data_IF_621005290522
#
_entry.id   IF_621005290522
#
_cell.length_a   1.000
_cell.length_b   1.000
_cell.length_c   1.000
_cell.angle_alpha   90.00
_cell.angle_beta   90.00
_cell.angle_gamma   90.00
#
_symmetry.space_group_name_H-M   'P 1'
#
loop_
_entity.id
_entity.type
_entity.pdbx_description
1 polymer ?
#
# COMPACT_ATOMS: atom_id res chain seq x y z
N UNK A 1 13.00 -24.91 -32.82
CA UNK A 1 13.53 -26.13 -31.96
C UNK A 1 13.81 -25.60 -30.70
N UNK A 2 13.55 -26.03 -29.33
CA UNK A 2 13.82 -25.20 -27.99
C UNK A 2 14.90 -24.74 -28.16
N UNK A 3 16.34 -25.22 -28.75
CA UNK A 3 17.90 -24.47 -28.85
C UNK A 3 17.34 -22.95 -29.66
N UNK A 4 16.81 -22.59 -30.33
CA UNK A 4 16.16 -21.52 -30.71
C UNK A 4 15.73 -20.36 -29.69
N UNK A 5 14.75 -20.51 -29.15
CA UNK A 5 14.70 -19.97 -27.92
C UNK A 5 15.51 -19.00 -27.09
N UNK A 6 16.48 -20.15 -26.98
CA UNK A 6 17.29 -19.85 -25.54
C UNK A 6 18.48 -19.11 -25.87
N UNK A 7 19.17 -17.69 -24.90
CA UNK A 7 19.86 -17.27 -25.10
C UNK A 7 21.35 -17.71 -25.35
N UNK A 8 22.12 -16.89 -26.19
CA UNK A 8 23.17 -17.33 -26.88
C UNK A 8 24.41 -16.21 -26.00
N UNK A 9 25.42 -16.76 -25.95
CA UNK A 9 26.46 -16.17 -25.49
C UNK A 9 26.71 -15.14 -26.45
N UNK A 10 27.11 -13.71 -26.31
CA UNK A 10 27.26 -12.71 -26.99
C UNK A 10 29.03 -11.88 -26.85
N UNK A 11 29.20 -11.19 -27.77
CA UNK A 11 30.13 -10.33 -27.35
C UNK A 11 30.24 -9.49 -26.39
N UNK A 12 29.03 -8.80 -26.09
CA UNK A 12 28.65 -7.72 -24.64
C UNK A 12 28.97 -8.98 -23.27
N UNK A 13 28.62 -9.71 -23.38
CA UNK A 13 28.71 -10.90 -22.19
C UNK A 13 29.95 -11.03 -21.78
N UNK A 14 31.28 -11.46 -23.04
CA UNK A 14 32.56 -11.47 -22.50
C UNK A 14 33.12 -10.01 -21.86
N UNK A 15 32.35 -9.02 -22.18
CA UNK A 15 32.97 -7.85 -21.05
C UNK A 15 32.50 -7.35 -20.04
N UNK A 16 31.34 -8.70 -19.43
CA UNK A 16 30.94 -8.20 -18.04
C UNK A 16 31.48 -8.89 -16.97
N UNK A 17 31.95 -7.78 -16.16
CA UNK A 17 33.11 -8.56 -14.93
C UNK A 17 32.81 -9.63 -14.21
N UNK A 18 31.42 -9.55 -14.39
CA UNK A 18 31.32 -11.11 -13.82
C UNK A 18 31.23 -12.23 -14.37
N UNK A 19 31.17 -12.74 -15.71
CA UNK A 19 31.37 -13.29 -16.58
C UNK A 19 32.64 -13.82 -17.02
N UNK A 20 33.53 -13.71 -15.61
CA UNK A 20 35.24 -13.78 -16.38
C UNK A 20 35.28 -15.36 -16.77
N UNK A 21 34.52 -16.00 -16.48
CA UNK A 21 34.84 -17.57 -17.22
C UNK A 21 34.34 -17.97 -18.16
N UNK A 22 33.88 -16.95 -19.22
CA UNK A 22 33.34 -16.95 -21.16
C UNK A 22 34.44 -16.40 -21.47
N UNK A 23 34.79 -17.25 -22.38
CA UNK A 23 35.90 -16.94 -23.70
C UNK A 23 35.16 -16.72 -25.03
N UNK A 24 36.34 -16.11 -26.17
CA UNK A 24 35.34 -16.14 -27.43
C UNK A 24 34.86 -17.68 -27.77
N UNK A 25 35.70 -18.31 -27.61
CA UNK A 25 35.30 -20.21 -27.70
C UNK A 25 34.13 -20.30 -27.30
N UNK A 26 32.87 -19.45 -26.00
CA UNK A 26 32.08 -19.93 -26.11
C UNK A 26 31.13 -18.95 -26.51
N UNK A 27 30.87 -18.23 -28.03
CA UNK A 27 30.05 -17.55 -28.61
C UNK A 27 29.21 -18.13 -29.05
N UNK A 28 28.08 -17.42 -29.19
CA UNK A 28 26.85 -18.62 -30.06
C UNK A 28 26.85 -19.40 -29.07
N UNK A 29 27.43 -20.78 -27.87
CA UNK A 29 26.92 -21.41 -27.28
C UNK A 29 25.57 -21.07 -26.13
N UNK A 30 24.66 -21.81 -26.09
CA UNK A 30 23.48 -21.48 -25.06
C UNK A 30 23.97 -21.12 -23.41
N UNK A 31 23.90 -20.05 -22.97
CA UNK A 31 24.21 -18.85 -22.47
C UNK A 31 23.70 -20.02 -20.67
N UNK A 32 24.68 -20.49 -19.86
CA UNK A 32 24.34 -20.61 -18.71
C UNK A 32 23.79 -19.33 -18.00
N UNK A 33 22.42 -19.50 -17.87
CA UNK A 33 21.69 -18.17 -17.07
C UNK A 33 20.37 -18.94 -16.66
N UNK A 34 20.36 -18.30 -15.08
CA UNK A 34 18.65 -18.27 -14.85
C UNK A 34 17.90 -18.45 -15.74
N UNK A 35 18.06 -17.01 -16.39
CA UNK A 35 16.83 -16.83 -17.78
C UNK A 35 16.32 -17.93 -18.72
N UNK A 36 17.48 -18.77 -19.24
CA UNK A 36 17.49 -20.41 -19.99
C UNK A 36 16.83 -21.04 -19.01
N UNK A 37 17.27 -21.45 -17.68
CA UNK A 37 16.46 -22.47 -16.98
C UNK A 37 15.44 -22.20 -16.94
N UNK A 38 15.12 -20.94 -16.55
CA UNK A 38 13.36 -20.85 -16.26
C UNK A 38 12.57 -21.75 -17.44
N UNK A 39 13.39 -20.94 -19.04
CA UNK A 39 12.70 -20.61 -19.97
C UNK A 39 11.83 -22.68 -21.04
N UNK A 40 13.31 -23.49 -20.39
CA UNK A 40 13.41 -24.66 -20.49
C UNK A 40 12.17 -25.46 -19.40
N UNK A 41 11.72 -24.93 -18.68
CA UNK A 41 10.54 -25.64 -17.57
C UNK A 41 9.40 -24.91 -18.00
N UNK A 42 9.24 -23.56 -18.69
CA UNK A 42 7.56 -23.04 -19.07
C UNK A 42 7.30 -22.75 -17.96
N UNK A 43 7.45 -21.62 -17.08
CA UNK A 43 7.08 -21.61 -15.84
C UNK A 43 5.30 -21.38 -15.85
N UNK A 44 5.04 -21.29 -14.75
CA UNK A 44 3.94 -20.20 -14.35
C UNK A 44 4.39 -19.22 -13.40
N UNK A 45 4.37 -18.27 -14.29
CA UNK A 45 4.53 -16.44 -13.41
C UNK A 45 3.29 -16.16 -13.01
N UNK A 46 3.34 -15.36 -11.53
CA UNK A 46 2.66 -14.78 -11.06
C UNK A 46 3.19 -13.48 -11.04
N UNK A 47 2.32 -12.48 -11.53
CA UNK A 47 2.78 -10.83 -11.05
C UNK A 47 2.00 -10.50 -9.95
N UNK A 48 2.20 -9.83 -9.05
CA UNK A 48 1.86 -9.10 -7.90
C UNK A 48 1.85 -7.77 -8.30
N UNK A 49 0.63 -6.91 -8.16
CA UNK A 49 0.48 -5.27 -8.58
C UNK A 49 0.88 -4.90 -9.84
N UNK A 50 0.56 -6.16 -10.85
CA UNK A 50 0.61 -6.26 -11.74
C UNK A 50 0.60 -4.74 -12.97
N UNK A 51 -0.48 -3.81 -12.31
CA UNK A 51 -0.73 -2.89 -12.87
C UNK A 51 0.90 -2.04 -12.80
N UNK A 52 2.08 -1.96 -11.90
CA UNK A 52 2.88 -1.25 -12.00
C UNK A 52 4.44 -1.56 -12.94
N UNK A 53 3.78 -2.99 -13.32
CA UNK A 53 4.97 -3.15 -13.82
C UNK A 53 4.83 -3.64 -15.96
N UNK A 54 3.78 -2.73 -16.00
CA UNK A 54 3.32 -2.54 -17.88
C UNK A 54 4.64 -2.03 -18.69
N UNK A 55 6.03 -2.68 -18.65
CA UNK A 55 6.44 -1.64 -19.01
C UNK A 55 7.41 -2.49 -20.54
N UNK A 56 8.07 -1.88 -21.43
CA UNK A 56 8.88 -3.03 -21.76
C UNK A 56 9.73 -3.81 -21.71
N UNK A 57 10.36 -3.47 -20.50
CA UNK A 57 11.54 -4.20 -20.23
C UNK A 57 10.46 -5.64 -19.37
N UNK A 58 9.64 -5.16 -18.78
CA UNK A 58 9.00 -6.14 -17.90
C UNK A 58 8.44 -7.36 -19.10
N UNK A 59 7.78 -7.04 -20.21
CA UNK A 59 7.21 -7.68 -20.99
C UNK A 59 8.49 -8.10 -22.18
N UNK A 60 9.53 -7.64 -22.17
CA UNK A 60 10.96 -8.16 -22.60
C UNK A 60 11.55 -9.17 -21.53
N UNK A 61 11.10 -9.67 -20.29
CA UNK A 61 11.45 -10.42 -19.21
C UNK A 61 10.64 -11.51 -19.24
N UNK A 62 9.14 -11.40 -19.69
CA UNK A 62 8.44 -12.24 -19.59
C UNK A 62 8.93 -13.41 -20.98
N UNK A 63 8.84 -12.40 -21.90
CA UNK A 63 9.29 -13.65 -23.80
C UNK A 63 10.86 -14.08 -23.06
N UNK A 64 11.75 -13.20 -22.11
CA UNK A 64 12.67 -14.34 -22.20
C UNK A 64 12.62 -15.52 -21.33
N UNK A 65 11.65 -16.06 -20.21
CA UNK A 65 11.53 -16.82 -19.43
C UNK A 65 10.69 -17.78 -20.17
N UNK A 66 9.68 -17.21 -20.97
CA UNK A 66 8.49 -18.38 -21.82
C UNK A 66 7.77 -18.92 -20.98
N UNK A 67 6.99 -18.61 -20.19
CA UNK A 67 6.17 -18.54 -19.53
C UNK A 67 4.59 -19.24 -20.44
N UNK A 68 3.93 -20.82 -19.62
CA UNK A 68 3.18 -21.13 -19.85
C UNK A 68 2.03 -20.47 -19.84
N UNK A 69 2.03 -20.00 -18.70
CA UNK A 69 0.66 -19.21 -18.28
C UNK A 69 1.52 -17.96 -17.32
N UNK A 70 0.77 -16.71 -17.39
CA UNK A 70 1.13 -15.59 -16.38
C UNK A 70 -0.13 -15.31 -16.02
N UNK A 71 -0.22 -15.60 -14.45
CA UNK A 71 -1.34 -14.78 -13.50
C UNK A 71 -0.77 -13.65 -12.86
N UNK A 72 -1.86 -12.65 -13.35
CA UNK A 72 -1.58 -11.14 -12.44
C UNK A 72 -2.92 -11.06 -11.67
N UNK A 73 -2.23 -10.83 -10.55
CA UNK A 73 -2.63 -10.04 -9.39
C UNK A 73 -2.79 -8.52 -9.23
N UNK A 74 -4.01 -8.11 -9.31
CA UNK A 74 -3.90 -6.13 -9.37
C UNK A 74 -5.55 -5.88 -8.89
N UNK A 75 -5.35 -4.83 -8.34
CA UNK A 75 -6.86 -3.71 -7.82
C UNK A 75 -7.37 -3.45 -8.96
N UNK A 76 -6.31 -2.88 -9.94
CA UNK A 76 -6.85 -2.05 -11.22
C UNK A 76 -6.49 -2.93 -12.46
N UNK A 77 -6.99 -3.96 -12.84
CA UNK A 77 -7.02 -4.48 -14.10
C UNK A 77 -7.24 -3.32 -15.95
N UNK A 78 -6.59 -3.26 -16.61
CA UNK A 78 -6.71 -3.01 -17.62
C UNK A 78 -7.34 -3.82 -18.75
N UNK A 79 -8.65 -3.50 -19.08
CA UNK A 79 -9.69 -4.49 -19.61
C UNK A 79 -8.83 -4.47 -21.19
N UNK A 80 -7.67 -3.75 -21.97
CA UNK A 80 -7.52 -3.77 -23.14
C UNK A 80 -6.51 -4.81 -23.29
N UNK A 81 -6.01 -5.07 -21.94
CA UNK A 81 -4.26 -6.26 -21.95
C UNK A 81 -4.88 -7.36 -21.25
N UNK A 82 -5.84 -7.25 -20.31
CA UNK A 82 -6.00 -8.36 -18.99
C UNK A 82 -7.48 -9.55 -19.87
N UNK A 83 -7.41 -10.28 -19.92
CA UNK A 83 -8.45 -11.64 -19.47
C UNK A 83 -8.93 -11.36 -18.05
N UNK A 84 -9.89 -11.04 -17.58
CA UNK A 84 -10.25 -11.09 -15.97
C UNK A 84 -10.99 -12.49 -15.98
N UNK A 85 -9.94 -13.26 -15.26
CA UNK A 85 -10.79 -14.39 -15.16
C UNK A 85 -11.63 -14.13 -13.84
N UNK A 86 -11.36 -13.78 -12.72
CA UNK A 86 -11.86 -13.46 -11.23
C UNK A 86 -12.24 -12.01 -11.10
N UNK A 87 -13.23 -11.49 -10.45
CA UNK A 87 -13.12 -10.53 -9.51
C UNK A 87 -13.63 -10.23 -8.66
N UNK A 88 -12.71 -9.56 -7.03
CA UNK A 88 -13.72 -9.67 -5.83
C UNK A 88 -14.72 -8.48 -5.65
N UNK A 89 -15.56 -9.07 -5.45
CA UNK A 89 -16.41 -7.40 -4.41
C UNK A 89 -15.62 -6.58 -3.59
N UNK A 90 -15.63 -5.52 -3.05
CA UNK A 90 -15.79 -5.11 -2.27
C UNK A 90 -17.21 -5.47 -0.95
N UNK A 91 -18.15 -5.85 -1.58
CA UNK A 91 -19.30 -6.33 -0.81
C UNK A 91 -19.04 -7.93 -0.50
N UNK A 92 -18.05 -8.79 -1.25
CA UNK A 92 -17.76 -9.99 -0.77
C UNK A 92 -16.81 -9.81 0.36
N UNK A 93 -15.04 -8.80 0.28
CA UNK A 93 -14.80 -8.77 1.21
C UNK A 93 -15.23 -8.31 2.30
N UNK A 94 -16.31 -7.23 2.49
CA UNK A 94 -17.01 -7.34 3.59
C UNK A 94 -17.72 -8.30 4.41
N UNK A 95 -18.60 -9.01 3.33
CA UNK A 95 -19.21 -10.61 4.26
C UNK A 95 -18.27 -11.51 4.70
N UNK A 96 -17.18 -11.37 3.92
CA UNK A 96 -15.74 -12.39 4.70
C UNK A 96 -15.35 -11.31 5.97
N UNK A 97 -15.75 -10.17 6.72
CA UNK A 97 -15.15 -9.60 7.42
C UNK A 97 -13.62 -9.24 6.97
N UNK A 98 -13.18 -8.96 6.19
CA UNK A 98 -12.21 -8.65 5.76
C UNK A 98 -11.66 -7.22 5.29
N UNK A 99 -12.54 -6.53 5.06
CA UNK A 99 -13.18 -4.88 5.34
C UNK A 99 -13.66 -4.46 6.14
N UNK A 100 -13.17 -3.32 6.72
CA UNK A 100 -14.02 -2.18 7.24
C UNK A 100 -14.72 -1.17 7.24
N UNK A 101 -15.80 -1.35 6.88
CA UNK A 101 -17.06 -0.51 5.47
C UNK A 101 -18.64 -0.16 6.95
N UNK A 102 -19.12 0.82 6.09
CA UNK A 102 -18.29 2.09 5.21
C UNK A 102 -17.21 2.92 6.03
N UNK A 103 -16.75 3.76 4.68
CA UNK A 103 -15.81 4.43 5.14
C UNK A 103 -16.61 5.97 5.35
N UNK A 104 -16.00 6.12 6.36
CA UNK A 104 -16.56 8.01 6.76
C UNK A 104 -15.37 8.93 6.30
N UNK A 105 -16.18 9.58 5.72
CA UNK A 105 -15.12 10.75 5.08
C UNK A 105 -15.28 12.48 5.99
N UNK A 106 -14.66 12.68 6.58
CA UNK A 106 -14.51 14.42 6.87
C UNK A 106 -13.00 14.57 5.97
N UNK A 107 -13.82 16.25 5.36
CA UNK A 107 -12.93 17.05 4.87
C UNK A 107 -12.87 18.70 5.29
N UNK A 108 -11.16 19.08 5.82
CA UNK A 108 -10.90 20.18 6.27
C UNK A 108 -10.45 21.16 4.87
N UNK A 109 -11.07 22.73 4.95
CA UNK A 109 -10.51 23.33 4.28
C UNK A 109 -10.12 24.44 5.06
N UNK A 110 -9.82 24.44 6.81
CA UNK A 110 -9.65 25.78 6.88
C UNK A 110 -8.37 24.99 7.76
N UNK A 111 -7.05 24.69 7.18
CA UNK A 111 -6.42 24.14 7.29
C UNK A 111 -6.01 22.76 7.86
N UNK A 112 -4.56 22.63 8.62
CA UNK A 112 -4.60 20.89 8.41
C UNK A 112 -4.67 20.09 10.18
N UNK A 113 -4.33 21.26 10.96
CA UNK A 113 -5.08 21.38 12.30
C UNK A 113 -5.87 21.09 12.67
N UNK A 114 -7.18 21.38 12.32
CA UNK A 114 -8.72 20.53 12.80
C UNK A 114 -8.83 19.16 11.87
N UNK A 115 -7.65 18.69 10.87
CA UNK A 115 -8.05 17.38 10.07
C UNK A 115 -7.32 16.45 11.22
N UNK A 116 -6.05 17.14 11.97
CA UNK A 116 -5.50 15.81 13.56
C UNK A 116 -6.47 16.00 14.35
N UNK A 117 -7.13 17.07 14.89
CA UNK A 117 -7.83 17.47 15.77
C UNK A 117 -8.96 16.46 15.91
N UNK A 118 -9.55 16.16 14.47
CA UNK A 118 -10.49 15.56 14.49
C UNK A 118 -10.36 13.99 14.58
N UNK A 119 -9.19 13.77 13.86
CA UNK A 119 -8.57 12.19 13.65
C UNK A 119 -7.93 11.91 14.89
N UNK A 120 -8.19 12.65 15.68
CA UNK A 120 -7.84 12.23 17.91
C UNK A 120 -8.76 11.77 18.53
N UNK A 121 -9.55 12.91 17.89
CA UNK A 121 -11.02 13.10 18.59
C UNK A 121 -12.00 11.21 18.21
N UNK A 122 -11.97 11.01 16.76
CA UNK A 122 -11.98 9.97 16.46
C UNK A 122 -11.52 8.69 17.09
N UNK A 123 -9.84 8.66 17.06
CA UNK A 123 -9.32 7.11 17.82
C UNK A 123 -9.48 7.10 19.41
N UNK A 124 -9.47 8.18 20.27
CA UNK A 124 -9.49 8.40 21.45
C UNK A 124 -11.38 7.96 21.68
N UNK A 125 -12.14 7.81 21.05
CA UNK A 125 -13.52 7.29 20.81
C UNK A 125 -13.08 5.85 20.52
N UNK A 126 -12.75 5.55 19.48
CA UNK A 126 -12.47 4.35 18.98
C UNK A 126 -12.22 3.11 19.86
N UNK A 127 -11.09 4.14 20.70
CA UNK A 127 -9.77 3.33 21.91
C UNK A 127 -10.87 3.01 22.99
N UNK A 128 -11.47 3.90 22.98
CA UNK A 128 -12.54 3.77 24.22
C UNK A 128 -13.82 2.44 24.07
N UNK A 129 -14.17 2.63 22.80
CA UNK A 129 -15.16 1.35 21.92
C UNK A 129 -14.21 0.13 21.97
N UNK A 130 -12.84 -0.07 21.74
CA UNK A 130 -12.20 -1.21 21.74
C UNK A 130 -11.82 -1.51 23.20
N UNK A 131 -11.74 -0.73 23.37
CA UNK A 131 -11.63 -1.72 25.49
C UNK A 131 -12.73 -2.67 25.80
N UNK A 132 -14.07 -2.55 25.10
CA UNK A 132 -15.01 -3.06 25.45
C UNK A 132 -15.16 -4.69 24.47
N UNK A 133 -14.37 -4.65 23.36
CA UNK A 133 -13.96 -5.58 22.88
C UNK A 133 -13.69 -6.80 23.30
N UNK A 134 -13.62 -8.29 23.10
CA UNK A 134 -12.91 -9.57 23.59
C UNK A 134 -11.36 -9.78 23.16
N UNK A 135 -11.30 -9.41 21.48
CA UNK A 135 -9.69 -9.18 21.27
C UNK A 135 -9.17 -7.88 21.22
N UNK A 136 -7.95 -7.80 21.68
CA UNK A 136 -7.24 -6.67 21.88
C UNK A 136 -6.80 -5.91 20.66
N UNK A 137 -8.12 -4.45 20.73
CA UNK A 137 -8.02 -3.29 19.70
C UNK A 137 -7.01 -2.57 19.87
N UNK A 138 -6.34 -1.48 18.95
CA UNK A 138 -5.50 -0.63 19.72
C UNK A 138 -6.06 0.80 18.34
N UNK A 139 -6.89 1.78 17.94
CA UNK A 139 -7.41 1.92 17.11
C UNK A 139 -5.92 3.38 17.06
N UNK A 140 -5.44 2.85 15.38
CA UNK A 140 -3.84 3.78 14.82
C UNK A 140 -4.73 4.85 13.76
N UNK A 141 -4.18 5.88 14.41
CA UNK A 141 -4.65 7.12 13.12
C UNK A 141 -2.92 6.83 11.87
N UNK A 142 -3.11 6.21 10.71
CA UNK A 142 -2.15 7.08 10.12
C UNK A 142 -1.98 8.26 9.19
N UNK A 143 -0.95 9.02 9.62
CA UNK A 143 -1.31 10.81 9.37
C UNK A 143 -0.27 10.69 8.14
N UNK A 144 -0.83 11.48 7.10
CA UNK A 144 -0.04 11.66 5.80
C UNK A 144 0.20 13.05 5.57
N UNK A 145 1.71 13.18 5.85
CA UNK A 145 2.26 15.01 6.54
C UNK A 145 3.07 14.80 4.85
N UNK A 146 2.93 16.16 4.30
CA UNK A 146 3.77 17.23 3.15
C UNK A 146 5.18 16.68 3.09
N UNK A 147 5.78 16.09 2.17
CA UNK A 147 7.17 16.39 1.84
C UNK A 147 8.27 17.70 2.38
N UNK A 148 9.33 17.50 2.80
CA UNK A 148 10.20 18.06 2.76
C UNK A 148 10.53 19.65 2.61
N UNK A 149 9.99 19.51 1.61
CA UNK A 149 9.80 21.00 0.79
C UNK A 149 8.57 21.84 0.79
N UNK A 150 7.75 21.06 1.89
CA UNK A 150 6.09 21.69 1.81
C UNK A 150 5.78 21.60 3.35
N UNK A 151 4.45 22.05 3.95
CA UNK A 151 3.99 22.60 5.03
C UNK A 151 2.86 21.39 5.29
N UNK A 152 2.63 20.70 5.91
CA UNK A 152 3.07 20.50 7.35
C UNK A 152 4.11 19.47 7.00
N UNK A 153 5.62 19.21 7.19
CA UNK A 153 6.32 18.34 7.32
C UNK A 153 6.33 17.28 8.70
N UNK A 154 6.75 15.95 8.25
CA UNK A 154 6.07 14.84 9.67
C UNK A 154 7.06 16.00 10.95
N UNK A 155 8.05 16.50 10.71
CA UNK A 155 8.31 17.02 12.39
C UNK A 155 7.69 17.68 12.75
N UNK A 156 7.24 18.39 11.80
CA UNK A 156 5.48 19.84 12.44
C UNK A 156 4.58 19.42 12.80
N UNK A 157 4.17 18.01 11.72
CA UNK A 157 3.32 16.95 12.36
C UNK A 157 3.21 16.67 14.01
N UNK A 158 4.77 15.94 14.09
CA UNK A 158 4.81 15.09 15.62
C UNK A 158 4.99 16.22 16.47
N UNK A 159 5.76 17.83 16.27
CA UNK A 159 5.37 18.57 17.50
C UNK A 159 4.78 19.39 17.84
N UNK A 160 3.19 19.08 16.65
CA UNK A 160 1.78 19.61 17.34
C UNK A 160 1.23 18.79 17.84
N UNK A 161 1.27 17.32 17.30
CA UNK A 161 0.72 16.28 18.36
C UNK A 161 1.34 16.62 19.57
N UNK A 162 2.61 16.82 19.71
CA UNK A 162 3.04 16.31 21.29
C UNK A 162 2.90 17.91 21.97
N UNK A 163 3.28 19.19 21.19
CA UNK A 163 2.79 20.30 22.23
C UNK A 163 1.28 21.17 22.79
N UNK A 164 0.70 21.14 21.03
CA UNK A 164 -0.46 21.40 21.26
C UNK A 164 -1.41 20.09 21.50
N UNK A 165 -1.86 19.08 21.20
CA UNK A 165 -2.79 17.91 21.05
C UNK A 165 -2.24 17.24 22.43
N UNK A 166 -1.10 17.35 23.08
CA UNK A 166 -0.36 16.73 24.56
C UNK A 166 -0.49 15.26 24.69
N UNK A 167 -0.17 14.98 23.54
CA UNK A 167 -0.18 13.00 23.01
C UNK A 167 1.88 12.86 22.83
N UNK A 168 1.67 12.20 24.08
CA UNK A 168 3.19 11.49 24.55
C UNK A 168 3.79 10.73 23.84
N UNK A 169 5.32 11.04 23.42
CA UNK A 169 6.52 10.90 22.31
C UNK A 169 6.16 9.42 21.56
N UNK A 170 6.05 8.56 23.00
CA UNK A 170 6.03 7.16 22.57
C UNK A 170 5.01 6.90 21.88
N UNK A 171 3.78 7.39 21.72
CA UNK A 171 2.55 7.43 20.88
C UNK A 171 2.97 7.70 19.61
N UNK A 172 4.00 8.07 19.17
CA UNK A 172 4.07 8.81 17.90
C UNK A 172 5.31 8.19 16.97
N UNK A 173 5.23 7.36 16.13
CA UNK A 173 5.80 6.95 15.41
C UNK A 173 6.01 7.74 13.85
N UNK A 174 7.32 8.10 13.33
CA UNK A 174 7.34 8.48 12.22
C UNK A 174 8.63 7.38 11.02
N UNK A 175 7.24 6.96 9.83
CA UNK A 175 7.71 5.94 8.88
C UNK A 175 7.87 6.81 7.45
N UNK A 176 9.27 6.97 7.37
CA UNK A 176 9.24 7.69 6.01
C UNK A 176 10.89 6.87 5.02
N UNK A 177 10.95 7.49 4.04
CA UNK A 177 12.27 7.07 3.63
C UNK A 177 12.91 6.74 4.04
N UNK A 178 13.75 8.05 5.19
CA UNK A 178 14.47 8.38 5.48
C UNK A 178 14.46 7.81 6.91
N UNK A 179 13.29 8.08 7.58
CA UNK A 179 13.30 8.02 9.16
C UNK A 179 12.55 6.10 9.24
N UNK A 180 12.63 5.78 10.42
CA UNK A 180 12.10 4.38 10.14
C UNK A 180 12.04 3.51 11.69
N UNK A 181 11.45 4.51 12.59
CA UNK A 181 11.03 4.45 13.99
C UNK A 181 10.14 2.93 14.14
N UNK A 182 9.55 2.84 12.92
CA UNK A 182 8.98 1.12 12.88
C UNK A 182 9.82 -0.12 12.56
N UNK A 183 10.70 0.35 12.59
CA UNK A 183 11.73 -0.78 11.86
C UNK A 183 11.76 -1.83 13.48
N UNK A 184 11.52 -2.95 13.51
CA UNK A 184 11.24 -4.13 14.51
C UNK A 184 10.30 -3.89 15.38
N UNK A 185 9.25 -2.74 15.16
CA UNK A 185 8.17 -2.03 16.12
C UNK A 185 7.06 -3.68 16.02
N UNK A 186 6.81 -4.53 16.63
CA UNK A 186 5.34 -4.90 16.78
C UNK A 186 4.19 -4.30 17.03
N UNK A 187 3.45 -3.55 16.04
CA UNK A 187 2.37 -3.02 16.23
C UNK A 187 1.19 -3.67 17.09
N UNK A 188 0.93 -4.88 17.27
CA UNK A 188 -0.17 -5.94 17.41
C UNK A 188 0.52 -5.96 19.00
N UNK A 189 1.80 -5.77 19.68
CA UNK A 189 1.56 -6.03 21.03
C UNK A 189 0.84 -5.41 21.65
N UNK A 190 0.27 -5.38 22.98
CA UNK A 190 -0.08 -4.92 23.68
C UNK A 190 0.08 -4.16 24.50
N UNK A 191 2.06 -4.48 24.46
CA UNK A 191 2.78 -3.56 24.69
C UNK A 191 2.72 -1.91 24.21
N UNK A 192 3.14 -1.86 22.95
CA UNK A 192 3.44 -1.26 22.14
C UNK A 192 2.10 0.48 22.26
N UNK A 193 2.69 0.92 22.76
CA UNK A 193 2.39 2.37 22.67
C UNK A 193 1.69 3.17 21.70
N UNK A 194 2.25 2.92 20.44
CA UNK A 194 1.84 3.43 19.70
C UNK A 194 0.61 3.52 18.68
N UNK A 195 0.05 5.00 18.58
CA UNK A 195 -1.29 5.60 18.34
C UNK A 195 -1.13 6.36 16.99
N UNK A 196 -0.18 7.04 16.84
CA UNK A 196 -0.33 7.84 15.34
C UNK A 196 0.97 7.49 14.57
N UNK A 197 1.10 7.26 13.57
CA UNK A 197 1.89 6.54 12.56
C UNK A 197 2.22 8.01 11.20
N UNK A 198 3.27 8.52 11.29
CA UNK A 198 3.38 9.42 10.36
C UNK A 198 4.11 9.64 9.03
N UNK A 199 3.48 9.39 8.16
CA UNK A 199 4.03 9.22 6.88
C UNK A 199 4.29 10.33 6.01
N UNK A 200 5.49 10.14 4.49
CA UNK A 200 4.64 11.10 3.81
C UNK A 200 4.38 10.37 1.88
N UNK A 201 4.75 9.39 1.49
CA UNK A 201 3.85 8.58 0.76
C UNK A 201 3.71 7.64 1.26
N UNK A 202 2.64 6.97 0.57
CA UNK A 202 2.13 5.23 1.16
C UNK A 202 2.81 4.90 1.53
N UNK A 203 2.85 4.29 3.05
CA UNK A 203 3.98 3.43 3.63
C UNK A 203 4.54 2.40 2.32
N UNK A 204 5.60 2.06 2.35
CA UNK A 204 6.08 0.99 0.94
C UNK A 204 5.32 -0.25 1.25
N UNK A 205 5.18 -0.29 -0.15
CA UNK A 205 4.68 -1.94 -0.24
C UNK A 205 5.48 -2.80 0.85
N UNK A 206 4.18 -3.64 1.36
CA UNK A 206 4.90 -4.32 2.14
C UNK A 206 4.43 -4.28 3.97
N UNK A 207 3.78 -2.47 4.35
CA UNK A 207 3.51 -2.39 5.54
C UNK A 207 1.85 -2.76 5.59
N UNK A 208 1.89 -3.42 6.28
CA UNK A 208 0.30 -4.14 6.91
C UNK A 208 -0.03 -3.75 8.22
N UNK A 209 -0.88 -2.93 8.58
CA UNK A 209 -1.61 -2.67 9.79
C UNK A 209 -2.81 -2.54 9.88
N UNK A 210 -3.46 -4.04 10.44
CA UNK A 210 -5.14 -3.66 10.35
C UNK A 210 -5.93 -3.25 11.40
N UNK A 211 -5.09 -2.63 13.03
CA UNK A 211 -5.20 -1.98 14.00
C UNK A 211 -5.05 -0.18 13.26
N UNK A 212 -4.83 0.16 11.65
CA UNK A 212 -5.18 1.15 11.32
C UNK A 212 -6.38 1.67 11.29
N UNK A 213 -7.11 2.50 11.65
CA UNK A 213 -8.84 2.89 11.56
C UNK A 213 -8.74 3.98 10.82
N UNK A 214 -7.88 5.32 10.98
CA UNK A 214 -8.28 6.72 11.08
C UNK A 214 -7.40 6.65 9.91
N UNK A 215 -7.17 7.14 8.74
CA UNK A 215 -6.51 8.08 7.91
C UNK A 215 -6.69 9.51 7.90
N UNK A 216 -5.44 10.24 8.04
CA UNK A 216 -5.16 11.45 8.14
C UNK A 216 -4.58 12.39 6.89
N UNK A 217 -4.64 12.73 5.92
CA UNK A 217 -4.34 12.91 5.07
C UNK A 217 -4.03 14.83 4.97
N UNK A 218 -2.61 15.30 4.97
CA UNK A 218 -2.61 16.83 5.23
C UNK A 218 -2.03 16.94 4.03
N UNK A 219 -1.88 16.04 3.01
CA UNK A 219 -1.48 16.22 1.60
C UNK A 219 -2.59 16.83 0.80
N UNK A 220 -2.70 17.59 -0.39
CA UNK A 220 -3.48 17.70 -1.45
C UNK A 220 -4.02 17.21 -2.35
N UNK A 221 -5.09 16.29 -1.96
CA UNK A 221 -4.95 15.10 -2.98
C UNK A 221 -5.01 15.50 -4.30
N UNK A 222 -4.51 14.97 -5.23
CA UNK A 222 -4.39 15.09 -6.97
C UNK A 222 -4.35 14.33 -7.51
N UNK A 223 -4.52 12.93 -7.09
CA UNK A 223 -4.57 11.70 -7.57
C UNK A 223 -5.85 10.80 -6.68
N UNK A 224 -6.73 10.46 -7.19
CA UNK A 224 -7.30 8.95 -7.16
C UNK A 224 -6.66 7.90 -6.82
N UNK A 225 -5.49 7.78 -7.23
CA UNK A 225 -4.35 6.08 -7.05
C UNK A 225 -4.05 6.67 -5.78
N UNK A 226 -3.65 7.75 -5.21
CA UNK A 226 -2.51 8.02 -4.36
C UNK A 226 -3.65 7.63 -2.91
N UNK A 227 -5.05 8.27 -2.87
CA UNK A 227 -6.10 7.98 -1.79
C UNK A 227 -6.59 6.54 -1.70
N UNK A 228 -6.87 5.99 -3.15
CA UNK A 228 -7.14 4.51 -3.46
C UNK A 228 -5.93 3.54 -2.19
N UNK A 229 -4.87 3.47 -2.42
CA UNK A 229 -3.66 2.97 -2.13
C UNK A 229 -3.76 3.32 -0.36
N UNK A 230 -3.93 4.20 -0.44
CA UNK A 230 -3.59 4.86 1.58
C UNK A 230 -5.27 4.37 2.21
N UNK A 231 -6.53 4.50 1.14
CA UNK A 231 -7.55 4.16 1.95
C UNK A 231 -7.46 2.57 2.32
N UNK A 232 -7.28 1.84 1.48
CA UNK A 232 -6.82 0.18 1.19
C UNK A 232 -6.08 -0.11 2.41
N UNK A 233 -5.41 0.65 2.98
CA UNK A 233 -4.46 0.07 4.25
C UNK A 233 -5.23 0.30 5.77
N UNK A 234 -6.45 1.41 5.78
CA UNK A 234 -7.06 1.50 7.05
C UNK A 234 -7.90 0.68 6.63
N UNK A 235 -8.89 0.21 5.66
CA UNK A 235 -10.21 -0.52 5.48
C UNK A 235 -10.20 -1.80 5.58
N UNK A 236 -8.50 -2.79 6.08
CA UNK A 236 -8.80 -3.86 6.45
C UNK A 236 -8.78 -4.23 7.91
N UNK A 237 -9.79 -5.51 7.55
CA UNK A 237 -10.87 -5.73 9.56
C UNK A 237 -9.32 -6.60 10.17
N UNK A 238 -8.79 -5.91 11.20
CA UNK A 238 -7.83 -7.05 12.32
C UNK A 238 -8.93 -8.13 12.44
N UNK A 239 -8.11 -9.08 12.17
CA UNK A 239 -8.54 -10.76 12.13
C UNK A 239 -9.15 -11.03 11.22
N UNK A 240 -9.17 -10.44 10.50
CA UNK A 240 -10.73 -10.74 9.81
C UNK A 240 -11.77 -11.55 10.42
N UNK A 241 -12.19 -10.26 11.54
CA UNK A 241 -13.61 -10.55 12.15
C UNK A 241 -14.31 -9.26 12.82
N UNK A 242 -15.51 -9.43 12.40
CA UNK A 242 -16.53 -8.80 12.66
C UNK A 242 -16.49 -8.24 14.01
N UNK A 243 -16.58 -6.80 14.23
CA UNK A 243 -16.75 -6.73 15.62
C UNK A 243 -18.02 -6.17 16.71
N UNK A 244 -18.00 -6.45 17.81
CA UNK A 244 -19.65 -5.98 18.46
C UNK A 244 -20.23 -4.52 18.46
N UNK A 245 -18.87 -3.73 18.25
CA UNK A 245 -19.36 -2.40 18.50
C UNK A 245 -19.38 -1.96 16.93
N UNK A 246 -20.66 -1.71 16.44
CA UNK A 246 -20.85 -0.97 14.63
C UNK A 246 -19.50 -0.01 14.13
N UNK A 247 -19.00 0.92 15.34
CA UNK A 247 -17.84 1.99 15.03
C UNK A 247 -16.70 1.28 14.88
N UNK A 248 -16.31 0.22 14.80
CA UNK A 248 -14.87 -0.51 15.21
C UNK A 248 -15.16 -1.51 13.57
N UNK A 249 -15.99 -1.59 13.00
CA UNK A 249 -16.42 -2.02 11.07
C UNK A 249 -16.07 -1.23 10.30
N UNK A 250 -16.12 0.11 10.52
CA UNK A 250 -15.82 1.42 9.50
C UNK A 250 -14.69 1.80 9.63
N UNK A 251 -14.08 2.29 8.29
CA UNK A 251 -13.34 2.96 8.68
C UNK A 251 -12.91 4.73 8.55
N UNK A 252 -12.26 5.47 9.48
CA UNK A 252 -12.48 6.95 8.66
C UNK A 252 -11.33 7.53 7.86
N UNK A 253 -11.63 8.63 7.68
CA UNK A 253 -10.52 9.35 6.62
C UNK A 253 -10.94 11.03 6.36
N UNK A 254 -9.99 11.55 6.84
CA UNK A 254 -10.04 12.97 6.92
C UNK A 254 -9.08 13.69 6.09
N UNK A 255 -9.32 14.36 5.60
CA UNK A 255 -8.70 15.00 4.69
C UNK A 255 -8.69 16.18 4.46
N UNK A 256 -7.52 17.13 4.47
CA UNK A 256 -7.24 18.51 3.51
C UNK A 256 -7.69 18.53 2.71
N UNK A 257 -8.70 19.54 2.02
CA UNK A 257 -8.86 19.91 0.78
C UNK A 257 -8.99 21.44 0.35
N UNK A 258 -8.63 21.23 -0.77
CA UNK A 258 -8.34 23.27 -1.14
C UNK A 258 -10.08 23.33 -2.42
N UNK A 259 -11.19 22.37 -2.01
CA UNK A 259 -12.36 22.62 -2.83
C UNK A 259 -13.11 21.13 -1.84
N UNK A 260 -14.07 21.32 -1.40
CA UNK A 260 -15.04 20.35 -0.92
C UNK A 260 -15.42 19.08 -1.64
N UNK A 261 -15.61 19.74 -2.85
CA UNK A 261 -16.45 19.13 -4.18
C UNK A 261 -15.73 18.34 -4.52
N UNK A 262 -14.36 18.19 -4.47
CA UNK A 262 -13.23 17.70 -5.25
C UNK A 262 -12.66 16.10 -4.82
N UNK A 263 -12.53 16.23 -3.55
CA UNK A 263 -12.06 14.76 -2.92
C UNK A 263 -13.06 13.89 -2.60
N UNK A 264 -14.32 14.48 -2.27
CA UNK A 264 -15.64 13.81 -1.91
C UNK A 264 -16.02 12.75 -3.29
N UNK A 265 -15.90 13.80 -4.19
CA UNK A 265 -16.19 12.94 -5.48
C UNK A 265 -15.17 12.20 -6.56
N UNK A 266 -13.95 12.55 -5.85
CA UNK A 266 -13.04 11.12 -5.97
C UNK A 266 -12.90 10.15 -5.58
N UNK A 267 -13.38 9.97 -4.14
CA UNK A 267 -13.28 9.02 -3.14
C UNK A 267 -14.80 8.36 -3.78
N UNK A 268 -15.68 9.05 -3.78
CA UNK A 268 -17.28 8.39 -4.00
C UNK A 268 -16.80 7.85 -5.89
N UNK A 269 -16.54 8.41 -6.50
CA UNK A 269 -16.04 7.57 -7.79
C UNK A 269 -15.23 6.07 -7.64
N UNK A 270 -14.10 6.58 -6.89
CA UNK A 270 -13.55 5.44 -7.00
C UNK A 270 -14.24 4.38 -6.59
N UNK A 271 -14.44 4.58 -5.23
CA UNK A 271 -15.06 3.45 -4.22
C UNK A 271 -16.26 2.41 -4.97
N UNK A 272 -16.92 3.61 -6.00
CA UNK A 272 -18.07 2.86 -7.03
C UNK A 272 -17.52 2.27 -7.62
N UNK A 273 -16.29 2.92 -8.29
CA UNK A 273 -16.03 2.08 -9.88
C UNK A 273 -14.96 0.76 -9.77
N UNK A 274 -14.08 0.59 -8.42
CA UNK A 274 -13.18 -0.20 -8.13
C UNK A 274 -13.64 -1.27 -7.25
N UNK A 275 -14.37 -0.40 -6.17
CA UNK A 275 -15.02 -1.70 -5.28
C UNK A 275 -16.02 -2.31 -5.28
N UNK A 276 -17.15 -1.81 -6.17
CA UNK A 276 -18.28 -1.96 -6.80
C UNK A 276 -19.08 -1.48 -6.16
N UNK A 277 -19.13 -0.78 -5.33
CA UNK A 277 -20.42 -0.13 -4.48
C UNK A 277 -21.67 0.37 -5.92
#
# INVERSE_FOLDING_TARGET
SEAERLEKVEEKDLEEPSQTHLTKANLGRVKYSLANLLNLFDPIIIVDEAHNNRTDKFFATLNRLNPSVVLELTATPDKRYNNVIYQVSAWELKAENMVKLPVILGEFTNGWEGCIDESIKIQRLLEAKAALEPEYIRPIVLVQAQPKDQNPTPEEVKTYLMETCGIPEAQIAIATGSTKELTGVDLFAKTCPVRFVITVKALKEGWDCSLAYVLCSLQNIQSAKDVEQLLGRVMRMPYAKARTTPELNRSYANVVSASTLTAAALLKDRLVENLGF
#
